data_IF_736597148297
#
_entry.id   IF_736597148297
#
_cell.length_a   1.000
_cell.length_b   1.000
_cell.length_c   1.000
_cell.angle_alpha   90.00
_cell.angle_beta   90.00
_cell.angle_gamma   90.00
#
_symmetry.space_group_name_H-M   'P 1'
#
loop_
_entity.id
_entity.type
_entity.pdbx_description
1 polymer ?
#
# COMPACT_ATOMS: atom_id res chain seq x y z
N UNK A 1 -6.88 67.78 -14.97
CA UNK A 1 -6.80 68.84 -15.30
C UNK A 1 -5.12 68.38 -16.09
N UNK A 2 -4.98 67.56 -17.23
CA UNK A 2 -4.60 68.31 -18.47
C UNK A 2 -2.94 67.91 -17.99
N UNK A 3 -2.12 67.22 -19.31
CA UNK A 3 -2.49 66.47 -20.76
C UNK A 3 -1.14 65.91 -21.07
N UNK A 4 -0.99 64.90 -21.64
CA UNK A 4 -0.76 64.52 -22.76
C UNK A 4 0.78 64.98 -23.20
N UNK A 5 1.47 63.56 -24.03
CA UNK A 5 1.02 62.65 -24.99
C UNK A 5 2.83 62.02 -25.66
N UNK A 6 2.50 60.88 -25.88
CA UNK A 6 3.29 60.55 -27.30
C UNK A 6 4.75 60.29 -27.22
N UNK A 7 4.86 58.86 -27.89
CA UNK A 7 6.14 58.32 -28.82
C UNK A 7 6.23 57.37 -28.27
N UNK A 8 6.38 56.03 -28.72
CA UNK A 8 6.65 55.20 -29.83
C UNK A 8 8.21 55.10 -29.94
N UNK A 9 8.46 53.97 -30.11
CA UNK A 9 9.80 52.93 -31.30
C UNK A 9 9.75 51.98 -30.98
N UNK A 10 9.15 51.02 -32.01
CA UNK A 10 9.20 49.18 -32.01
C UNK A 10 10.63 49.11 -32.94
N UNK A 11 11.51 48.28 -32.47
CA UNK A 11 12.69 47.30 -33.43
C UNK A 11 12.63 46.58 -33.41
N UNK A 12 12.04 45.29 -34.50
CA UNK A 12 11.74 44.38 -35.38
C UNK A 12 13.66 43.83 -35.62
N UNK A 13 13.66 42.29 -35.88
CA UNK A 13 14.73 41.75 -36.50
C UNK A 13 15.38 40.71 -36.06
N UNK A 14 15.68 39.45 -36.85
CA UNK A 14 15.04 38.44 -37.45
C UNK A 14 15.43 36.61 -37.40
N UNK A 15 15.37 36.34 -37.52
CA UNK A 15 15.69 34.73 -38.39
C UNK A 15 16.81 34.36 -38.72
N UNK A 16 17.09 33.38 -38.40
CA UNK A 16 18.27 32.19 -39.40
C UNK A 16 18.45 31.19 -38.80
N UNK A 17 17.61 29.80 -38.50
CA UNK A 17 18.05 28.69 -39.40
C UNK A 17 18.77 28.13 -39.06
N UNK A 18 19.08 27.08 -38.73
CA UNK A 18 19.81 25.58 -39.15
C UNK A 18 20.26 24.78 -39.60
N UNK A 19 21.56 24.51 -39.69
CA UNK A 19 21.07 22.78 -39.73
C UNK A 19 21.65 21.78 -38.12
N UNK A 20 21.11 20.67 -38.25
CA UNK A 20 21.18 19.28 -38.34
C UNK A 20 22.47 18.69 -39.18
N UNK A 21 23.07 18.55 -37.77
CA UNK A 21 24.04 17.03 -37.99
C UNK A 21 23.35 15.88 -37.41
N UNK A 22 23.22 14.60 -37.83
CA UNK A 22 23.68 13.36 -38.43
C UNK A 22 24.12 12.54 -37.20
N UNK A 23 22.86 11.19 -37.08
CA UNK A 23 22.91 9.98 -36.62
C UNK A 23 24.11 9.01 -37.26
N UNK A 24 25.20 8.24 -36.43
CA UNK A 24 25.98 7.08 -36.85
C UNK A 24 25.46 6.40 -35.93
N UNK A 25 25.51 5.13 -35.97
CA UNK A 25 24.92 3.51 -35.78
C UNK A 25 25.46 3.21 -34.62
N UNK A 26 24.56 2.16 -33.92
CA UNK A 26 25.54 0.90 -32.90
C UNK A 26 25.14 -0.08 -33.56
N UNK A 27 26.02 -0.82 -34.23
CA UNK A 27 26.28 -1.85 -34.44
C UNK A 27 25.81 -3.11 -33.88
N UNK A 28 25.02 -3.85 -34.39
CA UNK A 28 24.38 -5.53 -34.05
C UNK A 28 26.17 -6.39 -34.50
N UNK A 29 26.23 -7.22 -33.21
CA UNK A 29 26.23 -7.95 -33.37
C UNK A 29 25.62 -9.37 -33.49
N UNK A 30 25.55 -10.05 -34.43
CA UNK A 30 24.59 -11.41 -34.57
C UNK A 30 25.67 -12.73 -34.46
N UNK A 31 25.69 -13.43 -33.73
CA UNK A 31 26.24 -15.39 -33.95
C UNK A 31 25.03 -15.60 -32.57
N UNK A 32 24.37 -16.25 -33.78
CA UNK A 32 24.20 -17.66 -34.11
C UNK A 32 24.32 -19.05 -33.33
N UNK A 33 23.57 -19.80 -32.65
CA UNK A 33 22.81 -20.42 -33.05
C UNK A 33 22.31 -21.33 -31.54
N UNK A 34 21.05 -22.02 -30.80
CA UNK A 34 20.80 -23.49 -32.22
C UNK A 34 19.10 -23.33 -31.40
N UNK A 35 18.78 -24.00 -32.15
CA UNK A 35 17.02 -24.56 -31.61
C UNK A 35 17.41 -26.01 -31.71
N UNK A 36 16.93 -27.09 -30.91
CA UNK A 36 16.46 -28.03 -30.63
C UNK A 36 15.33 -28.37 -29.35
N UNK A 37 14.04 -28.36 -30.12
CA UNK A 37 12.76 -29.68 -29.53
C UNK A 37 13.81 -30.68 -28.76
N UNK A 38 12.93 -31.30 -27.87
CA UNK A 38 12.27 -33.05 -27.59
C UNK A 38 12.32 -32.90 -26.52
N UNK A 39 10.71 -33.45 -26.62
CA UNK A 39 10.55 -34.83 -25.22
C UNK A 39 10.48 -34.33 -23.63
N UNK A 40 8.98 -34.77 -23.81
CA UNK A 40 8.35 -35.33 -22.03
C UNK A 40 9.13 -36.48 -21.84
N UNK A 41 9.48 -37.11 -20.73
CA UNK A 41 8.30 -37.99 -19.99
C UNK A 41 7.24 -37.17 -19.01
N UNK A 42 6.16 -37.84 -19.00
CA UNK A 42 5.15 -37.99 -17.28
C UNK A 42 6.23 -39.20 -16.46
N UNK A 43 5.84 -38.51 -15.26
CA UNK A 43 5.43 -39.57 -13.82
C UNK A 43 4.15 -39.35 -13.03
N UNK A 44 3.38 -40.37 -13.17
CA UNK A 44 2.16 -40.21 -12.24
C UNK A 44 2.48 -40.84 -10.93
N UNK A 45 1.79 -41.09 -9.67
CA UNK A 45 2.05 -41.21 -8.54
C UNK A 45 2.06 -42.14 -8.08
N UNK A 46 2.59 -43.08 -7.16
CA UNK A 46 2.80 -44.64 -6.72
C UNK A 46 2.45 -44.77 -5.05
N UNK A 47 1.04 -44.86 -4.32
CA UNK A 47 0.17 -45.29 -3.16
C UNK A 47 -0.22 -46.57 -3.96
N UNK A 48 -0.68 -46.81 -2.89
CA UNK A 48 -0.23 -47.79 -1.38
C UNK A 48 -0.59 -48.95 -1.05
N UNK A 49 -0.32 -49.43 0.07
CA UNK A 49 -0.32 -50.74 0.51
C UNK A 49 0.74 -51.58 1.42
N UNK A 50 0.80 -51.72 2.24
CA UNK A 50 -0.55 -52.53 3.84
C UNK A 50 0.28 -52.76 5.12
N UNK A 51 -0.24 -52.82 5.34
CA UNK A 51 -0.36 -52.87 6.67
C UNK A 51 -0.42 -54.93 7.05
N UNK A 52 0.47 -55.96 7.73
CA UNK A 52 -0.65 -56.18 8.99
C UNK A 52 1.17 -56.37 10.12
N UNK A 53 0.38 -55.97 11.41
CA UNK A 53 -0.42 -56.93 12.45
C UNK A 53 0.92 -57.73 13.50
N UNK A 54 0.42 -57.27 14.86
CA UNK A 54 0.80 -57.84 16.28
C UNK A 54 1.20 -57.11 16.65
N UNK A 55 0.64 -57.46 17.98
CA UNK A 55 0.85 -57.37 19.40
C UNK A 55 2.15 -58.22 19.87
N UNK A 56 2.42 -57.38 21.06
CA UNK A 56 3.62 -57.98 22.05
C UNK A 56 3.55 -56.94 23.37
N UNK A 57 3.63 -57.92 24.64
CA UNK A 57 3.50 -57.26 25.73
C UNK A 57 4.87 -56.98 26.18
N UNK A 58 5.33 -56.15 26.78
CA UNK A 58 5.96 -56.15 27.83
C UNK A 58 7.15 -54.81 28.69
N UNK A 59 7.38 -54.40 29.47
CA UNK A 59 7.89 -53.73 30.46
C UNK A 59 9.66 -52.97 29.96
N UNK A 60 9.61 -51.90 29.94
CA UNK A 60 10.90 -51.48 30.34
C UNK A 60 11.04 -49.96 30.46
N UNK A 61 11.34 -49.40 32.09
CA UNK A 61 11.41 -48.22 32.59
C UNK A 61 12.49 -47.13 31.52
N UNK A 62 12.01 -46.22 31.64
CA UNK A 62 12.69 -44.69 32.04
C UNK A 62 12.29 -43.58 31.69
N UNK A 63 12.00 -42.52 31.63
CA UNK A 63 12.48 -40.90 31.85
C UNK A 63 11.14 -40.73 31.40
N UNK A 64 10.04 -40.10 31.92
CA UNK A 64 9.40 -38.69 31.62
C UNK A 64 10.28 -37.44 31.51
N UNK A 65 10.54 -36.89 30.28
CA UNK A 65 10.62 -35.42 29.61
C UNK A 65 9.20 -34.93 29.72
N UNK A 66 9.24 -34.30 30.40
CA UNK A 66 8.00 -32.90 30.38
C UNK A 66 8.88 -32.29 28.69
N UNK A 67 7.67 -32.38 27.81
CA UNK A 67 7.87 -31.62 26.16
C UNK A 67 6.26 -30.49 27.01
N UNK A 68 6.99 -29.49 27.66
CA UNK A 68 5.91 -28.31 27.78
C UNK A 68 5.52 -27.47 26.15
N UNK A 69 4.54 -27.91 26.19
CA UNK A 69 4.00 -26.81 24.95
C UNK A 69 4.21 -24.99 25.34
N UNK A 70 4.69 -24.91 24.34
CA UNK A 70 4.37 -22.85 24.72
C UNK A 70 3.25 -22.28 24.65
N UNK A 71 2.57 -22.31 25.93
CA UNK A 71 1.22 -21.79 26.03
C UNK A 71 1.52 -20.35 24.80
N UNK A 72 0.13 -20.07 24.60
CA UNK A 72 -0.09 -18.85 24.27
C UNK A 72 -0.98 -18.11 25.36
N UNK A 73 -0.01 -16.95 25.24
CA UNK A 73 0.67 -15.66 26.51
C UNK A 73 -0.53 -14.97 25.77
N UNK A 74 -1.28 -14.27 27.01
CA UNK A 74 -2.53 -13.35 26.74
C UNK A 74 -1.95 -12.29 26.13
N UNK A 75 -3.12 -11.77 25.32
CA UNK A 75 -3.30 -10.34 24.74
C UNK A 75 -2.94 -9.39 25.54
N UNK A 76 -1.84 -8.64 26.05
CA UNK A 76 -1.11 -7.99 26.38
C UNK A 76 -1.99 -6.60 26.22
N UNK A 77 -3.01 -6.06 27.52
CA UNK A 77 -3.22 -4.93 27.80
C UNK A 77 -2.87 -3.59 27.39
N UNK A 78 -3.86 -2.42 27.12
CA UNK A 78 -3.50 -1.24 27.30
C UNK A 78 -2.56 -0.83 28.32
N UNK A 79 -2.85 -1.47 29.50
CA UNK A 79 -2.63 -1.04 30.80
C UNK A 79 -1.56 -1.14 31.34
N UNK A 80 -1.20 -2.90 30.77
CA UNK A 80 0.54 -3.03 30.66
C UNK A 80 1.77 -2.32 30.45
N UNK A 81 1.23 -1.90 28.94
CA UNK A 81 1.71 -0.65 28.42
C UNK A 81 2.53 0.07 29.40
N UNK A 82 1.30 0.62 30.46
CA UNK A 82 1.18 2.19 31.30
C UNK A 82 2.56 2.04 31.97
N UNK A 83 2.75 0.81 32.76
CA UNK A 83 3.23 -0.11 33.57
C UNK A 83 5.02 -0.24 33.23
N UNK A 84 5.22 0.04 32.27
CA UNK A 84 7.05 -0.09 31.73
C UNK A 84 7.25 1.30 31.65
N UNK A 85 6.33 2.15 30.82
CA UNK A 85 6.58 3.54 30.36
C UNK A 85 6.66 4.24 31.68
N UNK A 86 6.59 4.06 33.00
CA UNK A 86 6.83 5.02 34.15
C UNK A 86 8.61 5.55 35.06
N UNK A 87 9.08 3.65 34.85
CA UNK A 87 10.44 4.23 35.94
C UNK A 87 11.00 4.37 35.04
N UNK A 88 11.71 5.14 35.19
CA UNK A 88 12.65 6.12 34.48
C UNK A 88 13.54 6.30 35.63
N UNK A 89 14.01 4.94 35.98
CA UNK A 89 15.39 5.26 36.83
C UNK A 89 17.06 5.63 35.61
N UNK A 90 17.25 7.34 36.08
CA UNK A 90 17.83 7.42 35.38
C UNK A 90 19.12 6.83 36.12
N UNK A 91 20.46 6.28 35.44
CA UNK A 91 21.30 5.96 36.21
C UNK A 91 22.31 6.82 36.79
N UNK A 92 22.84 7.20 37.64
CA UNK A 92 24.21 7.74 38.53
C UNK A 92 25.05 7.82 37.79
N UNK A 93 25.15 8.98 37.06
CA UNK A 93 26.64 9.15 36.18
C UNK A 93 28.09 9.02 36.82
N UNK A 94 29.12 8.43 36.47
CA UNK A 94 29.97 7.99 37.10
C UNK A 94 30.68 9.14 36.40
N UNK A 95 31.77 9.73 37.74
CA UNK A 95 32.66 10.72 37.80
C UNK A 95 34.25 10.06 37.03
N UNK A 96 34.86 11.02 35.86
CA UNK A 96 36.16 10.46 35.62
C UNK A 96 37.26 10.67 37.03
N UNK A 97 38.73 10.29 36.63
CA UNK A 97 39.54 9.83 37.46
C UNK A 97 39.98 11.68 37.97
N UNK A 98 39.40 12.42 37.42
CA UNK A 98 39.52 14.14 37.43
C UNK A 98 38.10 14.89 38.31
N UNK A 99 37.18 13.85 38.90
CA UNK A 99 35.68 14.47 39.08
C UNK A 99 34.71 15.35 38.24
N UNK A 100 35.37 15.07 37.22
CA UNK A 100 34.41 15.71 36.02
C UNK A 100 33.50 14.48 35.68
N UNK A 101 32.15 15.10 35.42
CA UNK A 101 31.27 14.07 33.94
C UNK A 101 31.72 13.67 33.64
N UNK A 102 31.58 12.74 33.49
CA UNK A 102 32.29 11.76 31.98
C UNK A 102 31.16 12.17 31.19
N UNK A 103 31.82 13.26 30.16
CA UNK A 103 31.08 13.83 28.81
C UNK A 103 31.21 12.75 27.37
N UNK A 104 30.33 11.66 27.31
CA UNK A 104 30.36 10.82 26.51
C UNK A 104 30.70 11.55 25.40
N UNK A 105 31.40 11.13 24.18
CA UNK A 105 30.99 11.55 22.91
C UNK A 105 29.94 12.37 22.15
N UNK A 106 29.96 13.62 21.80
CA UNK A 106 28.68 14.45 21.92
C UNK A 106 27.34 13.55 20.66
N UNK A 107 26.42 12.68 21.96
CA UNK A 107 25.59 12.61 21.45
C UNK A 107 24.57 13.55 20.78
N UNK A 108 24.30 14.18 19.59
CA UNK A 108 23.08 15.00 19.13
C UNK A 108 21.95 13.35 19.03
N UNK A 109 20.89 14.18 20.40
CA UNK A 109 20.30 13.16 20.50
C UNK A 109 19.22 12.85 18.99
N UNK A 110 19.40 11.78 18.38
CA UNK A 110 18.71 11.33 17.23
C UNK A 110 17.72 11.87 16.59
N UNK A 111 17.27 13.03 16.34
CA UNK A 111 15.92 13.72 16.42
C UNK A 111 14.88 12.55 15.50
N UNK A 112 14.03 12.42 16.18
CA UNK A 112 13.12 11.44 15.51
C UNK A 112 12.39 11.59 14.28
N UNK A 113 12.05 10.94 12.87
CA UNK A 113 11.06 11.09 12.06
C UNK A 113 10.26 10.19 12.15
N UNK A 114 9.35 10.58 11.24
CA UNK A 114 8.12 9.51 11.34
C UNK A 114 7.69 9.58 10.23
N UNK A 115 7.19 8.58 9.67
CA UNK A 115 7.64 8.45 7.87
C UNK A 115 6.17 7.98 7.72
N UNK A 116 5.80 8.03 6.77
CA UNK A 116 4.12 7.29 6.33
C UNK A 116 4.44 6.90 4.84
N UNK A 117 4.22 5.69 4.38
CA UNK A 117 4.45 4.95 3.49
C UNK A 117 3.49 5.08 2.72
N UNK A 118 2.40 4.89 1.92
CA UNK A 118 1.08 4.30 1.12
C UNK A 118 2.10 3.35 0.02
N UNK A 119 2.63 2.22 0.38
CA UNK A 119 3.55 1.42 -0.75
C UNK A 119 2.58 0.70 -1.64
N UNK A 120 2.90 0.83 -2.90
CA UNK A 120 2.84 0.03 -3.53
C UNK A 120 3.16 -1.50 -3.79
N UNK A 121 2.12 -2.50 -3.95
CA UNK A 121 2.91 -3.77 -3.60
C UNK A 121 4.18 -4.26 -4.39
N UNK A 122 4.01 -3.95 -5.39
CA UNK A 122 5.10 -4.38 -6.56
C UNK A 122 5.63 -2.84 -7.04
N UNK A 123 7.07 -2.93 -7.99
CA UNK A 123 7.68 -1.67 -7.61
C UNK A 123 7.33 -0.69 -9.35
N UNK A 124 6.19 -1.14 -9.96
CA UNK A 124 5.91 -0.18 -11.12
C UNK A 124 5.15 0.58 -11.00
N UNK A 125 4.36 0.50 -9.78
CA UNK A 125 3.47 2.08 -9.72
C UNK A 125 3.98 2.33 -8.52
N UNK A 126 2.85 3.25 -8.45
CA UNK A 126 3.34 5.00 -7.61
C UNK A 126 3.69 4.79 -6.16
N UNK A 127 4.20 5.35 -5.19
CA UNK A 127 4.33 4.91 -3.71
C UNK A 127 4.51 6.72 -3.54
N UNK A 128 3.38 6.64 -2.14
CA UNK A 128 3.27 8.04 -1.00
C UNK A 128 4.01 7.91 -0.20
N UNK A 129 4.94 9.09 -0.16
CA UNK A 129 5.83 9.20 1.19
C UNK A 129 5.32 10.58 1.69
N UNK A 130 5.31 10.62 3.43
CA UNK A 130 5.35 11.46 3.94
C UNK A 130 5.78 11.41 5.35
N UNK A 131 6.93 12.95 5.45
CA UNK A 131 7.74 12.62 6.50
C UNK A 131 7.25 14.10 7.75
N UNK A 132 7.45 13.41 9.24
CA UNK A 132 7.31 14.62 10.04
C UNK A 132 8.14 14.43 11.40
N UNK A 133 8.56 15.64 11.53
CA UNK A 133 9.57 15.89 12.84
C UNK A 133 9.41 15.70 13.94
N UNK A 134 9.78 15.27 14.99
CA UNK A 134 9.88 14.61 16.63
C UNK A 134 8.60 15.52 17.19
N UNK A 135 8.12 16.65 16.86
CA UNK A 135 6.80 17.19 16.79
C UNK A 135 5.70 16.78 16.35
N UNK A 136 6.12 16.22 15.15
CA UNK A 136 4.80 15.75 14.53
C UNK A 136 4.16 16.40 13.12
N UNK A 137 4.89 17.71 13.17
CA UNK A 137 5.32 18.63 12.08
C UNK A 137 5.45 17.94 10.59
N UNK A 138 4.60 17.95 9.51
CA UNK A 138 4.89 18.03 8.32
C UNK A 138 6.07 18.28 7.74
N UNK A 139 6.72 17.82 7.51
CA UNK A 139 8.24 18.63 6.65
C UNK A 139 8.56 17.97 5.08
N UNK A 140 7.79 17.31 4.66
CA UNK A 140 8.11 16.73 3.13
C UNK A 140 6.66 15.78 3.20
N UNK A 141 6.06 15.86 1.49
CA UNK A 141 5.51 14.59 1.30
C UNK A 141 6.24 14.93 -0.64
N UNK A 142 5.84 13.78 -0.86
CA UNK A 142 6.18 13.17 -2.38
C UNK A 142 5.46 11.95 -2.71
N UNK A 143 5.71 11.58 -4.34
CA UNK A 143 5.08 10.10 -4.75
C UNK A 143 6.68 10.08 -5.53
N UNK A 144 7.05 8.80 -5.35
CA UNK A 144 8.08 8.06 -6.00
C UNK A 144 7.80 6.47 -6.33
N UNK A 145 8.53 6.22 -7.16
CA UNK A 145 8.11 4.61 -8.13
C UNK A 145 9.03 3.87 -7.46
N UNK A 146 10.81 4.33 -7.51
CA UNK A 146 11.29 2.84 -7.45
C UNK A 146 11.58 3.05 -5.45
N UNK A 147 12.47 1.72 -5.55
CA UNK A 147 12.92 1.40 -4.34
C UNK A 147 13.88 2.14 -3.82
N UNK A 148 14.70 2.93 -4.67
CA UNK A 148 15.99 3.37 -5.16
C UNK A 148 15.25 5.42 -4.64
N UNK A 149 14.10 5.29 -4.91
CA UNK A 149 13.62 6.99 -4.50
C UNK A 149 13.19 6.83 -3.64
N UNK A 150 13.01 5.61 -2.94
CA UNK A 150 12.71 5.56 -1.30
C UNK A 150 13.90 5.76 -0.41
N UNK A 151 14.54 5.51 -1.35
CA UNK A 151 16.20 5.31 0.03
C UNK A 151 16.50 7.20 0.03
N UNK A 152 16.49 7.61 -1.34
CA UNK A 152 17.32 8.42 -1.36
C UNK A 152 16.26 9.64 -1.02
N UNK A 153 14.96 9.56 -0.52
CA UNK A 153 13.91 10.64 0.20
C UNK A 153 14.36 10.23 1.78
N UNK A 154 14.49 9.19 1.99
CA UNK A 154 14.80 8.72 3.27
C UNK A 154 15.95 9.43 4.33
N UNK A 155 17.14 9.01 3.24
CA UNK A 155 18.38 10.08 2.95
C UNK A 155 18.59 11.32 3.54
N UNK A 156 17.52 11.68 3.07
CA UNK A 156 17.29 13.46 2.66
C UNK A 156 16.64 13.94 4.24
N UNK A 157 15.68 13.23 4.23
CA UNK A 157 14.14 13.70 4.84
C UNK A 157 14.67 12.91 6.42
N UNK A 158 14.70 11.96 6.60
CA UNK A 158 14.85 10.94 7.76
C UNK A 158 16.36 10.72 8.03
N UNK A 159 17.35 12.04 8.89
CA UNK A 159 18.46 11.64 8.84
C UNK A 159 18.94 10.97 10.55
N UNK A 160 17.78 10.85 11.09
CA UNK A 160 17.85 10.17 12.34
C UNK A 160 17.19 8.59 12.19
N UNK A 161 17.10 8.84 13.97
CA UNK A 161 15.74 7.64 14.22
C UNK A 161 14.49 7.44 13.50
N UNK A 162 13.99 6.53 12.51
CA UNK A 162 12.14 6.45 11.99
C UNK A 162 12.14 5.44 12.78
N UNK A 163 10.39 6.18 12.85
CA UNK A 163 8.83 5.41 13.13
C UNK A 163 8.45 5.71 12.13
N UNK A 164 8.13 4.56 11.43
CA UNK A 164 7.47 4.58 10.23
C UNK A 164 5.93 3.49 10.08
N UNK A 165 5.11 3.70 9.31
CA UNK A 165 3.81 3.00 9.38
C UNK A 165 3.88 3.11 7.50
N UNK A 166 3.57 2.02 7.28
CA UNK A 166 3.53 1.18 5.64
C UNK A 166 1.88 0.95 5.31
N UNK A 167 1.65 1.61 4.66
CA UNK A 167 0.08 0.65 3.76
C UNK A 167 0.57 -0.20 2.75
N UNK A 168 1.34 -1.39 3.35
CA UNK A 168 1.68 -2.45 3.04
C UNK A 168 1.80 -3.18 3.93
N UNK A 169 1.65 -5.10 3.76
CA UNK A 169 1.80 -6.32 5.36
C UNK A 169 3.50 -6.29 4.93
N UNK A 170 3.65 -6.30 6.47
CA UNK A 170 5.39 -6.72 6.85
C UNK A 170 5.79 -8.30 6.95
N UNK A 171 4.68 -8.75 7.56
CA UNK A 171 4.65 -10.09 7.82
C UNK A 171 3.16 -11.09 7.08
N UNK A 172 4.25 -11.92 6.21
CA UNK A 172 2.95 -12.49 5.91
C UNK A 172 3.73 -14.48 5.57
N UNK A 173 3.16 -14.46 6.70
CA UNK A 173 3.52 -16.05 6.61
C UNK A 173 2.74 -17.38 6.06
N UNK A 174 1.68 -17.23 5.17
CA UNK A 174 0.96 -17.75 5.03
C UNK A 174 1.10 -18.02 3.40
N UNK A 175 0.86 -19.59 2.95
CA UNK A 175 1.12 -19.25 1.30
C UNK A 175 -0.09 -19.30 0.42
N UNK A 176 -1.31 -19.53 0.84
CA UNK A 176 -2.68 -18.47 0.52
C UNK A 176 -3.69 -18.44 1.54
N UNK A 177 -4.80 -17.91 0.70
CA UNK A 177 -6.06 -17.21 1.79
C UNK A 177 -5.35 -15.83 2.44
N UNK A 178 -6.38 -15.48 3.35
CA UNK A 178 -6.10 -14.89 4.66
C UNK A 178 -5.37 -14.50 5.62
N UNK A 179 -4.14 -13.94 6.08
CA UNK A 179 -3.50 -14.36 7.55
C UNK A 179 -4.58 -14.03 8.56
N UNK A 180 -4.29 -14.22 9.55
CA UNK A 180 -5.09 -13.13 10.53
C UNK A 180 -5.29 -12.01 10.90
N UNK A 181 -4.60 -11.11 10.58
CA UNK A 181 -5.06 -9.42 10.44
C UNK A 181 -6.03 -8.87 9.39
N UNK A 182 -5.97 -9.83 8.43
CA UNK A 182 -7.24 -9.76 7.50
C UNK A 182 -8.76 -10.09 8.43
N UNK A 183 -8.33 -11.04 8.90
CA UNK A 183 -9.97 -11.70 9.64
C UNK A 183 -10.33 -10.85 10.18
N UNK A 184 -9.34 -10.39 11.23
CA UNK A 184 -9.61 -9.66 12.70
C UNK A 184 -10.22 -8.22 11.89
N UNK A 185 -9.44 -7.48 10.63
CA UNK A 185 -9.96 -6.06 10.19
C UNK A 185 -11.43 -6.90 9.27
N UNK A 186 -12.03 -7.45 8.80
CA UNK A 186 -13.21 -8.16 8.17
C UNK A 186 -14.29 -8.20 9.48
N UNK A 187 -14.03 -8.87 10.43
CA UNK A 187 -14.77 -8.93 12.02
C UNK A 187 -15.26 -7.85 12.39
N UNK A 188 -13.90 -6.56 12.50
CA UNK A 188 -14.66 -5.40 13.13
C UNK A 188 -15.25 -4.43 12.59
N UNK A 189 -14.27 -3.92 11.24
CA UNK A 189 -14.99 -3.11 10.05
C UNK A 189 -14.91 -3.48 8.81
N UNK A 190 -15.30 -4.24 8.41
CA UNK A 190 -15.83 -5.42 7.99
C UNK A 190 -17.23 -4.54 7.16
N UNK A 191 -18.34 -4.37 7.71
CA UNK A 191 -19.39 -3.51 8.24
C UNK A 191 -19.64 -1.81 7.59
N UNK A 192 -18.56 -1.63 7.91
CA UNK A 192 -17.45 -0.19 7.14
C UNK A 192 -17.37 -0.45 6.14
N UNK A 193 -17.27 -1.29 4.97
CA UNK A 193 -16.31 -1.47 4.03
C UNK A 193 -15.00 -1.18 4.02
N UNK A 194 -14.30 -1.46 5.25
CA UNK A 194 -13.06 -1.11 5.61
C UNK A 194 -12.26 -2.46 5.74
N UNK A 195 -12.80 -4.14 5.40
CA UNK A 195 -11.70 -5.00 5.07
C UNK A 195 -11.09 -4.75 4.45
N UNK A 196 -9.56 -5.54 4.39
CA UNK A 196 -8.57 -5.87 3.89
C UNK A 196 -8.74 -6.94 3.01
N UNK A 197 -8.39 -7.29 2.01
CA UNK A 197 -8.01 -8.50 0.74
C UNK A 197 -7.45 -9.21 1.46
N UNK A 198 -7.22 -10.61 1.17
CA UNK A 198 -6.05 -11.44 1.55
C UNK A 198 -4.96 -11.00 0.85
N UNK A 199 -3.91 -11.15 1.76
CA UNK A 199 -2.57 -11.10 1.60
C UNK A 199 -1.55 -12.44 1.91
N UNK A 200 -1.10 -13.16 0.70
CA UNK A 200 -0.36 -14.36 0.46
C UNK A 200 0.83 -14.75 -0.54
N UNK A 201 1.88 -15.72 0.63
CA UNK A 201 2.67 -15.93 -0.29
C UNK A 201 2.25 -16.51 -2.50
N UNK A 202 1.62 -16.79 -1.75
CA UNK A 202 0.89 -17.53 -3.52
C UNK A 202 0.92 -16.05 -4.98
N UNK A 203 1.19 -14.62 -3.89
CA UNK A 203 1.39 -13.27 -4.90
C UNK A 203 2.56 -13.01 -5.16
N UNK A 204 2.69 -12.82 -6.38
CA UNK A 204 4.10 -12.88 -7.16
C UNK A 204 5.23 -11.82 -6.30
N UNK A 205 4.45 -10.70 -5.44
CA UNK A 205 4.80 -9.71 -4.86
C UNK A 205 4.91 -9.56 -3.12
N UNK A 206 4.26 -10.79 -2.67
CA UNK A 206 4.08 -11.13 -1.29
C UNK A 206 5.13 -12.42 -0.43
N UNK A 207 6.17 -12.84 -1.82
CA UNK A 207 7.49 -13.36 -1.02
C UNK A 207 8.65 -13.32 -1.52
N UNK A 208 9.51 -12.52 -0.69
CA UNK A 208 8.94 -11.66 0.62
C UNK A 208 8.08 -10.47 0.12
N UNK A 209 7.21 -9.96 0.79
CA UNK A 209 6.74 -8.71 0.89
C UNK A 209 7.21 -7.57 0.58
N UNK A 210 6.79 -6.51 -0.32
CA UNK A 210 7.66 -5.54 -0.22
C UNK A 210 8.27 -4.89 0.41
N UNK A 211 6.78 -4.39 1.84
CA UNK A 211 7.39 -4.19 3.02
C UNK A 211 8.05 -4.37 4.09
N UNK A 212 8.41 -5.65 3.61
CA UNK A 212 9.42 -6.39 4.76
C UNK A 212 10.97 -5.99 4.21
N UNK A 213 10.91 -5.99 3.18
CA UNK A 213 12.32 -6.29 1.95
C UNK A 213 12.49 -4.51 2.39
N UNK A 214 11.99 -3.84 2.71
CA UNK A 214 12.63 -2.13 2.85
C UNK A 214 12.59 -1.90 4.12
N UNK A 215 11.72 -2.49 5.43
CA UNK A 215 11.79 -2.66 6.67
C UNK A 215 13.43 -3.07 6.49
N UNK A 216 13.52 -4.59 6.37
CA UNK A 216 15.42 -5.01 6.32
C UNK A 216 16.15 -4.38 5.66
N UNK A 217 15.58 -3.42 4.61
CA UNK A 217 17.14 -2.81 3.68
C UNK A 217 17.40 -1.55 4.84
N UNK A 218 16.53 -0.63 5.14
CA UNK A 218 16.52 0.24 6.54
C UNK A 218 17.00 -0.41 7.87
N UNK A 219 17.19 -1.43 8.26
CA UNK A 219 16.84 -1.51 9.73
C UNK A 219 15.99 -1.64 10.77
N UNK A 220 14.54 -1.45 10.11
CA UNK A 220 13.80 -1.41 10.86
C UNK A 220 13.38 -1.93 11.43
N UNK A 221 13.29 -2.41 12.53
CA UNK A 221 12.64 -3.65 13.77
C UNK A 221 10.98 -3.67 13.02
N UNK A 222 10.41 -4.53 12.60
CA UNK A 222 9.29 -4.78 12.58
C UNK A 222 8.12 -5.65 13.47
N UNK A 223 8.72 -5.76 14.77
CA UNK A 223 7.61 -6.15 15.69
C UNK A 223 6.76 -4.87 16.43
N UNK A 224 5.74 -5.10 16.54
CA UNK A 224 4.98 -4.42 17.26
C UNK A 224 5.51 -4.16 18.61
N UNK A 225 5.60 -5.25 19.45
CA UNK A 225 5.93 -5.10 20.67
C UNK A 225 7.33 -4.07 20.90
N UNK A 226 8.39 -3.37 19.81
CA UNK A 226 9.48 -3.25 19.87
C UNK A 226 9.07 -1.76 20.40
N UNK A 227 9.26 -1.05 21.26
CA UNK A 227 9.27 0.53 21.90
C UNK A 227 10.04 1.57 20.87
N UNK A 228 9.52 2.36 20.10
CA UNK A 228 9.94 3.47 19.61
C UNK A 228 11.31 4.30 20.40
N UNK A 229 11.41 3.50 21.88
CA UNK A 229 12.28 4.30 22.45
C UNK A 229 13.71 4.16 21.94
N UNK A 230 14.74 4.49 22.70
CA UNK A 230 16.07 4.70 23.01
C UNK A 230 16.60 4.59 21.19
N UNK A 231 17.37 3.55 20.49
CA UNK A 231 18.15 4.50 18.88
C UNK A 231 17.80 3.10 18.00
N UNK A 232 16.54 2.22 18.46
CA UNK A 232 16.10 1.27 17.63
C UNK A 232 14.92 2.19 16.53
N UNK A 233 15.41 1.77 15.16
CA UNK A 233 13.85 2.42 14.15
C UNK A 233 13.27 1.22 14.42
N UNK A 234 11.64 1.70 14.01
CA UNK A 234 10.81 0.48 14.04
C UNK A 234 9.94 1.22 12.56
N UNK A 235 9.54 -0.30 11.95
CA UNK A 235 8.20 -0.15 10.98
C UNK A 235 7.04 -1.00 11.57
N UNK A 236 5.48 -0.39 11.14
CA UNK A 236 4.99 -1.30 11.43
C UNK A 236 3.60 -0.73 10.42
N UNK A 237 2.79 -2.37 10.16
CA UNK A 237 1.73 -2.24 9.15
C UNK A 237 0.72 -1.64 9.88
N UNK A 238 0.37 -0.78 8.55
CA UNK A 238 -1.24 -0.03 9.26
C UNK A 238 -2.25 0.00 7.80
N UNK A 239 -3.29 0.36 8.02
CA UNK A 239 -4.33 0.32 6.79
C UNK A 239 -4.96 1.64 6.73
N UNK A 240 -5.29 2.35 6.04
CA UNK A 240 -5.54 3.85 5.96
C UNK A 240 -7.28 3.81 6.16
N UNK A 241 -8.29 2.82 5.38
CA UNK A 241 -9.34 2.97 5.46
C UNK A 241 -10.04 2.26 6.90
N UNK A 242 -9.21 1.28 7.83
CA UNK A 242 -9.69 1.44 9.26
C UNK A 242 -9.39 2.85 9.70
N UNK A 243 -8.25 2.74 9.18
CA UNK A 243 -7.68 4.17 10.32
C UNK A 243 -8.77 5.23 10.05
N UNK A 244 -8.96 5.95 9.39
CA UNK A 244 -9.92 6.80 8.56
C UNK A 244 -11.91 6.81 9.36
N UNK A 245 -11.71 5.32 9.00
CA UNK A 245 -13.27 5.16 9.89
C UNK A 245 -13.07 5.19 11.35
N UNK A 246 -12.18 4.96 12.25
CA UNK A 246 -12.39 5.49 13.71
C UNK A 246 -11.71 6.69 14.08
N UNK A 247 -11.10 7.48 13.37
CA UNK A 247 -10.56 8.52 13.69
C UNK A 247 -11.62 9.50 12.80
N UNK A 248 -11.85 9.44 11.79
CA UNK A 248 -13.09 10.69 11.31
C UNK A 248 -14.44 10.16 11.62
N UNK A 249 -14.62 9.25 12.21
CA UNK A 249 -15.78 8.74 13.09
C UNK A 249 -16.91 8.46 11.95
N UNK A 250 -16.46 7.65 11.03
CA UNK A 250 -17.55 7.56 9.82
C UNK A 250 -18.20 6.03 10.06
N UNK A 251 -19.54 6.35 9.66
CA UNK A 251 -20.26 4.52 9.18
C UNK A 251 -20.02 4.01 7.89
N UNK A 252 -18.92 4.05 7.02
CA UNK A 252 -18.33 3.79 6.20
C UNK A 252 -17.14 4.75 5.26
N UNK A 253 -16.15 3.98 4.73
CA UNK A 253 -15.18 4.36 4.19
C UNK A 253 -15.23 5.65 3.03
N UNK A 254 -14.63 6.34 3.09
CA UNK A 254 -14.93 7.92 2.04
C UNK A 254 -14.47 6.97 0.64
N UNK A 255 -15.65 6.75 -0.39
CA UNK A 255 -15.20 6.35 -1.85
C UNK A 255 -14.24 7.15 -2.39
N UNK A 256 -13.24 7.67 -2.25
CA UNK A 256 -12.26 8.49 -2.82
C UNK A 256 -11.11 7.74 -4.00
N UNK A 257 -10.75 6.94 -3.45
CA UNK A 257 -10.17 6.05 -4.71
C UNK A 257 -10.85 5.71 -5.85
N UNK A 258 -10.46 5.67 -6.98
CA UNK A 258 -10.74 5.67 -8.02
C UNK A 258 -10.96 4.14 -8.28
N UNK A 259 -12.50 3.52 -8.60
CA UNK A 259 -12.81 2.53 -9.06
C UNK A 259 -13.71 2.30 -10.01
N UNK A 260 -13.80 1.24 -10.83
CA UNK A 260 -15.20 1.13 -11.44
C UNK A 260 -17.01 2.00 -11.18
N UNK A 261 -17.43 2.47 -11.70
CA UNK A 261 -18.41 3.03 -11.52
C UNK A 261 -18.64 4.44 -10.46
N UNK A 262 -17.87 5.17 -10.51
CA UNK A 262 -17.33 6.33 -9.83
C UNK A 262 -16.89 7.44 -10.82
N UNK A 263 -17.58 8.25 -10.84
CA UNK A 263 -18.12 9.09 -11.96
C UNK A 263 -16.69 10.55 -10.99
N UNK A 264 -16.74 11.34 -11.49
CA UNK A 264 -15.91 12.67 -11.87
C UNK A 264 -16.81 13.44 -10.23
N UNK A 265 -17.59 13.55 -10.52
CA UNK A 265 -18.32 14.42 -9.65
C UNK A 265 -18.54 13.96 -8.35
N UNK A 266 -18.91 12.39 -8.18
CA UNK A 266 -18.60 11.61 -6.58
C UNK A 266 -17.54 11.39 -5.98
N UNK A 267 -16.07 11.10 -6.84
CA UNK A 267 -14.94 11.35 -6.46
C UNK A 267 -14.49 12.87 -5.87
N UNK A 268 -14.84 13.77 -6.68
CA UNK A 268 -14.82 15.20 -6.00
C UNK A 268 -15.44 15.24 -4.89
N UNK A 269 -16.40 15.25 -4.56
CA UNK A 269 -17.22 15.38 -3.55
C UNK A 269 -16.43 13.97 -2.15
N UNK A 270 -15.93 12.98 -2.56
CA UNK A 270 -15.67 12.36 -1.71
C UNK A 270 -14.29 12.81 -1.36
N UNK A 271 -13.70 13.15 -2.24
CA UNK A 271 -12.00 14.20 -2.01
C UNK A 271 -12.48 15.45 -1.21
N UNK A 272 -13.26 16.21 -1.31
CA UNK A 272 -13.46 17.48 -0.92
C UNK A 272 -13.73 17.06 0.89
N UNK A 273 -14.48 15.47 1.22
CA UNK A 273 -14.90 15.30 2.69
C UNK A 273 -13.16 14.93 3.01
N UNK A 274 -12.45 13.49 2.16
CA UNK A 274 -11.11 13.56 2.78
C UNK A 274 -10.38 14.37 3.22
N UNK A 275 -10.47 15.39 2.43
CA UNK A 275 -9.65 16.78 2.48
C UNK A 275 -10.05 17.49 4.01
N UNK A 276 -11.07 17.90 4.20
CA UNK A 276 -11.81 18.20 5.73
C UNK A 276 -11.72 17.51 6.63
N UNK A 277 -11.67 16.07 6.44
CA UNK A 277 -11.57 15.07 7.70
C UNK A 277 -10.01 15.28 7.93
N UNK A 278 -9.27 15.42 7.03
CA UNK A 278 -7.44 15.44 7.19
C UNK A 278 -7.10 16.34 7.40
N UNK A 279 -7.40 18.02 7.55
CA UNK A 279 -7.14 19.15 7.92
C UNK A 279 -7.86 18.83 9.15
N UNK A 280 -9.00 18.98 9.63
CA UNK A 280 -9.86 18.52 10.99
C UNK A 280 -8.63 17.61 12.25
N UNK A 281 -8.88 16.69 11.42
CA UNK A 281 -8.06 15.47 12.61
C UNK A 281 -6.84 15.39 12.51
N UNK A 282 -6.13 15.48 11.25
CA UNK A 282 -4.33 15.51 11.29
C UNK A 282 -3.86 16.84 11.20
N UNK A 283 -4.49 18.04 11.08
CA UNK A 283 -3.88 19.08 10.69
C UNK A 283 -3.91 19.86 11.95
N UNK A 284 -3.97 19.56 13.17
CA UNK A 284 -3.47 20.16 14.19
C UNK A 284 -1.90 19.69 14.63
N UNK A 285 -1.88 18.56 14.54
CA UNK A 285 -0.34 17.91 15.23
C UNK A 285 0.08 17.94 13.37
N UNK A 286 -0.22 17.91 12.30
CA UNK A 286 0.67 17.23 10.88
C UNK A 286 1.01 19.35 10.67
N UNK A 287 0.11 20.17 11.14
CA UNK A 287 0.26 21.57 10.73
C UNK A 287 -0.16 22.09 9.13
N UNK A 288 -0.89 21.13 8.56
CA UNK A 288 -1.15 20.66 6.96
C UNK A 288 -1.28 22.46 6.84
N UNK A 289 -2.53 23.02 7.05
CA UNK A 289 -2.76 24.27 6.59
C UNK A 289 -1.41 25.81 6.22
N UNK A 290 -0.70 25.17 7.44
CA UNK A 290 0.21 25.85 6.72
C UNK A 290 1.74 25.46 5.70
N UNK A 291 2.02 24.18 5.54
CA UNK A 291 2.39 23.24 5.01
C UNK A 291 1.98 23.65 3.20
N UNK A 292 3.16 24.40 2.49
CA UNK A 292 3.40 25.02 1.01
C UNK A 292 2.51 23.77 0.11
N UNK A 293 3.60 21.90 0.22
CA UNK A 293 2.73 20.86 -0.83
C UNK A 293 1.45 20.66 -0.22
N UNK A 294 0.81 20.88 1.12
CA UNK A 294 -0.37 20.66 1.50
C UNK A 294 -1.28 21.51 0.78
N UNK A 295 -1.32 22.86 0.44
CA UNK A 295 -1.84 23.64 -0.18
C UNK A 295 -2.45 23.70 -1.28
N UNK A 296 -0.92 23.12 -1.92
CA UNK A 296 -0.77 22.76 -3.74
C UNK A 296 -1.59 21.26 -3.50
N UNK A 297 -1.71 20.28 -2.81
CA UNK A 297 -2.22 19.34 -3.43
C UNK A 297 -3.82 19.84 -3.06
N UNK A 298 -4.42 20.48 -1.88
CA UNK A 298 -5.72 21.18 -2.16
C UNK A 298 -5.88 21.67 -2.59
N UNK A 299 -5.58 22.36 -3.57
CA UNK A 299 -5.67 22.97 -4.65
C UNK A 299 -6.26 22.53 -6.09
N UNK A 300 -4.83 21.51 -6.11
CA UNK A 300 -5.09 20.24 -7.26
C UNK A 300 -6.62 19.55 -7.31
N UNK A 301 -6.40 19.41 -5.63
CA UNK A 301 -8.38 18.50 -5.68
C UNK A 301 -9.41 19.43 -6.29
N UNK A 302 -9.13 20.34 -5.58
CA UNK A 302 -10.23 21.53 -5.88
C UNK A 302 -10.83 21.66 -6.81
N UNK A 303 -9.32 22.00 -7.74
CA UNK A 303 -9.69 21.94 -9.41
C UNK A 303 -9.55 20.96 -9.93
N UNK A 304 -9.90 19.88 -9.59
CA UNK A 304 -9.54 18.63 -10.81
C UNK A 304 -10.82 18.40 -11.59
N UNK A 305 -10.32 19.05 -13.10
CA UNK A 305 -11.59 18.05 -14.18
C UNK A 305 -11.12 16.81 -14.43
N UNK A 306 -10.12 16.18 -14.45
CA UNK A 306 -9.97 14.70 -14.57
C UNK A 306 -9.67 13.82 -13.70
N UNK A 307 -10.48 12.67 -13.62
CA UNK A 307 -10.26 11.45 -12.40
C UNK A 307 -8.63 11.60 -12.58
N UNK A 308 -7.22 11.28 -13.62
CA UNK A 308 -6.58 11.37 -13.54
C UNK A 308 -5.15 12.34 -12.84
N UNK A 309 -6.09 13.71 -12.33
CA UNK A 309 -5.46 14.44 -11.49
C UNK A 309 -6.04 14.71 -10.05
N UNK A 310 -7.12 13.50 -9.61
CA UNK A 310 -7.40 12.87 -8.48
C UNK A 310 -6.14 12.08 -8.11
N UNK A 311 -6.24 11.05 -9.41
CA UNK A 311 -5.07 9.80 -8.76
C UNK A 311 -3.85 10.02 -8.62
N UNK A 312 -3.08 11.26 -9.49
CA UNK A 312 -1.92 11.74 -9.16
C UNK A 312 -1.28 12.49 -7.66
N UNK A 313 -2.60 12.52 -7.40
CA UNK A 313 -2.15 12.87 -5.53
C UNK A 313 -2.66 11.61 -4.62
N UNK A 314 -3.10 10.56 -4.81
CA UNK A 314 -3.94 9.60 -4.30
C UNK A 314 -2.90 8.73 -3.35
N UNK A 315 -1.56 8.63 -3.88
CA UNK A 315 -0.66 7.41 -3.09
C UNK A 315 -0.08 8.86 -1.86
N UNK A 316 0.28 10.12 -1.88
CA UNK A 316 0.72 11.14 -1.28
C UNK A 316 -0.29 11.62 -0.26
N UNK A 317 -1.62 11.40 -0.81
CA UNK A 317 -2.56 11.59 0.43
C UNK A 317 -2.83 10.73 1.64
N UNK A 318 -2.18 9.50 0.90
CA UNK A 318 -2.65 8.20 2.03
C UNK A 318 -1.59 8.16 2.44
N UNK A 319 -0.10 8.27 2.02
CA UNK A 319 1.05 8.68 2.87
C UNK A 319 1.07 9.59 4.08
N UNK A 320 0.67 10.56 3.93
CA UNK A 320 0.30 11.47 4.89
C UNK A 320 -0.70 11.41 5.74
N UNK A 321 -1.46 10.66 5.75
CA UNK A 321 -2.42 9.82 6.67
C UNK A 321 -1.63 8.79 7.35
N UNK A 322 -0.55 7.99 6.83
CA UNK A 322 0.34 7.00 7.26
C UNK A 322 1.09 7.62 8.25
N UNK A 323 1.61 8.98 7.91
CA UNK A 323 2.32 9.81 9.08
C UNK A 323 2.26 9.92 10.14
N UNK A 324 0.91 10.48 10.17
CA UNK A 324 -0.37 11.04 11.50
C UNK A 324 0.13 9.54 12.33
N UNK A 325 -0.23 8.27 11.50
CA UNK A 325 -0.17 6.81 12.31
C UNK A 325 0.74 6.70 12.60
N UNK A 326 2.13 6.76 12.15
CA UNK A 326 3.31 6.65 12.47
C UNK A 326 3.41 7.95 14.02
N UNK A 327 3.19 8.87 14.00
CA UNK A 327 3.36 9.48 15.08
C UNK A 327 2.11 9.13 15.96
N UNK A 328 1.02 8.74 16.03
CA UNK A 328 0.41 8.08 16.95
C UNK A 328 0.58 7.07 17.76
N UNK A 329 1.86 6.02 16.96
CA UNK A 329 2.24 4.97 17.23
C UNK A 329 3.56 5.67 17.88
N UNK A 330 4.79 6.30 17.45
CA UNK A 330 5.83 6.53 18.05
C UNK A 330 5.31 7.18 19.51
N UNK A 331 4.66 7.91 19.76
CA UNK A 331 4.03 9.12 20.71
C UNK A 331 3.20 8.29 21.87
N UNK A 332 3.17 6.59 21.43
CA UNK A 332 2.48 6.41 22.91
C UNK A 332 1.11 6.40 22.64
N UNK A 333 -0.19 6.81 21.53
CA UNK A 333 -0.97 7.19 21.40
C UNK A 333 -2.23 5.89 21.76
N UNK A 334 -3.12 6.13 22.96
CA UNK A 334 -3.91 4.74 23.52
C UNK A 334 -4.66 4.25 23.03
N UNK A 335 -5.04 5.02 21.55
CA UNK A 335 -6.08 4.31 20.53
C UNK A 335 -5.33 3.49 20.12
N UNK A 336 -4.21 3.44 19.67
CA UNK A 336 -3.38 2.24 18.66
C UNK A 336 -3.58 0.97 19.18
N UNK A 337 -3.43 -0.09 18.58
CA UNK A 337 -3.93 -1.07 18.84
C UNK A 337 -3.77 -2.12 17.40
N UNK A 338 -2.67 -2.94 17.96
CA UNK A 338 -2.35 -4.08 17.16
C UNK A 338 -3.50 -5.31 16.37
N UNK A 339 -4.27 -5.90 15.98
CA UNK A 339 -4.64 -6.64 15.37
C UNK A 339 -3.92 -8.07 14.49
N UNK A 340 -3.88 -9.05 15.62
CA UNK A 340 -3.24 -9.93 14.86
C UNK A 340 -1.78 -9.98 15.96
N UNK A 341 -0.42 -10.68 15.63
CA UNK A 341 0.83 -10.58 15.89
C UNK A 341 2.25 -10.60 15.22
N UNK A 342 3.19 -10.56 15.68
CA UNK A 342 4.59 -10.48 14.39
C UNK A 342 4.45 -11.89 13.90
N UNK A 343 4.19 -12.42 14.63
CA UNK A 343 4.51 -14.43 13.97
C UNK A 343 3.28 -14.60 13.16
N UNK A 344 1.64 -14.47 13.06
CA UNK A 344 0.58 -14.61 11.91
C UNK A 344 0.77 -13.70 11.22
N UNK A 345 1.23 -12.28 11.34
CA UNK A 345 1.15 -10.79 10.80
C UNK A 345 0.07 -10.16 11.51
N UNK A 346 0.02 -9.06 11.78
CA UNK A 346 -0.33 -7.88 11.96
C UNK A 346 -0.57 -5.97 11.25
N UNK A 347 -1.83 -5.73 12.01
CA UNK A 347 -1.87 -4.34 11.31
C UNK A 347 -2.56 -3.46 12.31
N UNK A 348 -1.88 -2.50 12.54
CA UNK A 348 -2.11 -1.48 13.64
C UNK A 348 -3.23 -0.41 13.17
N UNK A 349 -3.90 -0.11 14.10
CA UNK A 349 -5.34 0.62 13.64
C UNK A 349 -5.27 1.41 15.17
N UNK A 350 -5.98 2.40 14.77
CA UNK A 350 -6.21 4.08 15.86
C UNK A 350 -7.35 3.20 16.20
N UNK A 351 -7.96 2.12 17.41
CA UNK A 351 -9.21 2.14 18.04
C UNK A 351 -10.14 1.46 17.26
N UNK A 352 -11.05 1.53 17.70
CA UNK A 352 -12.83 0.43 17.29
C UNK A 352 -13.52 1.46 16.57
N UNK A 353 -14.63 1.69 15.36
CA UNK A 353 -15.40 2.38 14.94
C UNK A 353 -15.99 3.20 16.29
N UNK A 354 -16.25 4.20 16.31
CA UNK A 354 -17.12 4.79 17.34
C UNK A 354 -18.61 5.55 17.16
N UNK A 355 -19.11 5.26 15.71
CA UNK A 355 -20.43 5.56 14.97
C UNK A 355 -21.07 4.25 14.34
N UNK A 356 -22.05 3.88 14.59
CA UNK A 356 -22.54 3.06 14.05
C UNK A 356 -22.73 2.79 12.21
N UNK A 357 -22.56 1.85 11.73
CA UNK A 357 -22.32 1.00 10.41
C UNK A 357 -23.36 2.06 9.38
N UNK A 358 -23.45 3.06 8.29
CA UNK A 358 -24.15 3.56 7.39
C UNK A 358 -25.01 2.95 6.55
N UNK A 359 -26.24 2.36 6.74
CA UNK A 359 -26.65 1.03 5.40
C UNK A 359 -25.94 1.33 4.16
N UNK A 360 -25.60 0.57 2.83
CA UNK A 360 -25.48 0.78 1.77
C UNK A 360 -26.50 1.41 1.06
N UNK A 361 -26.48 2.50 0.10
CA UNK A 361 -27.27 3.18 -0.67
C UNK A 361 -27.16 2.13 -1.19
N UNK A 362 -28.99 1.94 -2.31
CA UNK A 362 -29.29 1.28 -3.27
C UNK A 362 -28.46 1.79 -4.40
N UNK A 363 -27.57 0.82 -4.66
CA UNK A 363 -26.96 0.60 -6.21
C UNK A 363 -28.20 1.00 -7.28
N UNK A 364 -27.68 1.97 -8.00
CA UNK A 364 -29.17 2.18 -8.98
C UNK A 364 -29.09 1.11 -10.16
N UNK A 365 -30.23 0.44 -10.14
CA UNK A 365 -30.35 -0.49 -11.00
C UNK A 365 -29.48 -0.08 -12.17
N UNK A 366 -29.06 -0.92 -12.83
CA UNK A 366 -28.04 -0.67 -14.19
C UNK A 366 -29.15 -0.56 -14.93
N UNK A 367 -28.86 0.83 -15.19
CA UNK A 367 -29.41 1.14 -17.04
C UNK A 367 -29.91 0.47 -17.80
N UNK A 368 -30.71 -0.25 -17.99
CA UNK A 368 -31.40 -1.53 -19.37
C UNK A 368 -30.94 -0.57 -20.09
N UNK A 369 -30.76 -0.20 -21.04
CA UNK A 369 -30.91 0.01 -22.71
C UNK A 369 -31.87 0.20 -23.21
N UNK A 370 -32.90 1.38 -22.91
CA UNK A 370 -34.13 1.16 -23.78
C UNK A 370 -33.71 0.65 -25.19
N UNK A 371 -33.80 -0.27 -25.85
CA UNK A 371 -33.88 -0.22 -27.33
C UNK A 371 -34.51 0.41 -28.06
N UNK A 372 -34.21 1.73 -28.58
CA UNK A 372 -34.72 2.81 -29.30
C UNK A 372 -34.95 2.03 -30.47
N UNK A 373 -36.51 1.25 -30.51
CA UNK A 373 -37.31 1.05 -31.81
C UNK A 373 -37.54 2.07 -32.62
N UNK A 374 -36.87 3.07 -33.15
CA UNK A 374 -36.69 3.61 -34.46
C UNK A 374 -37.49 2.94 -35.49
N UNK A 375 -38.03 3.80 -36.46
CA UNK A 375 -38.64 2.56 -37.74
C UNK A 375 -37.62 2.25 -38.64
N UNK A 376 -37.25 1.10 -38.73
CA UNK A 376 -36.40 0.60 -40.00
C UNK A 376 -35.83 1.13 -41.22
N UNK A 377 -34.64 1.97 -41.83
CA UNK A 377 -34.68 2.04 -43.26
C UNK A 377 -34.53 0.58 -43.86
N UNK A 378 -35.36 0.79 -44.85
CA UNK A 378 -34.84 -0.81 -46.17
C UNK A 378 -34.18 -0.07 -46.26
N UNK A 379 -32.94 -0.72 -46.82
CA UNK A 379 -31.56 -1.11 -47.41
C UNK A 379 -32.12 -2.60 -48.46
N UNK A 380 -31.98 -2.18 -50.05
CA UNK A 380 -31.88 -2.92 -50.94
C UNK A 380 -30.84 -3.40 -51.15
N UNK A 381 -30.69 -4.64 -51.11
CA UNK A 381 -29.13 -5.36 -51.64
C UNK A 381 -29.93 -6.67 -52.73
N UNK A 382 -29.63 -5.94 -53.82
CA UNK A 382 -30.36 -7.15 -55.04
C UNK A 382 -29.16 -8.30 -54.92
N UNK A 383 -29.75 -9.53 -55.17
CA UNK A 383 -29.15 -10.97 -55.09
C UNK A 383 -29.01 -11.07 -56.51
N UNK A 384 -27.82 -11.08 -57.50
CA UNK A 384 -27.60 -12.10 -59.07
C UNK A 384 -27.68 -13.72 -57.84
N UNK A 385 -28.68 -14.94 -58.80
CA UNK A 385 -28.94 -16.21 -58.19
C UNK A 385 -27.66 -16.55 -59.32
N UNK A 386 -27.05 -18.12 -59.11
CA UNK A 386 -26.42 -18.99 -59.66
C UNK A 386 -26.74 -20.29 -59.02
N UNK A 387 -26.99 -20.74 -59.92
CA UNK A 387 -28.14 -22.13 -59.46
C UNK A 387 -26.74 -23.90 -59.23
N UNK A 388 -27.28 -24.45 -59.04
CA UNK A 388 -25.93 -25.20 -58.11
C UNK A 388 -26.24 -26.64 -58.91
N UNK A 389 -24.60 -27.07 -58.95
CA UNK A 389 -24.68 -28.27 -60.01
C UNK A 389 -24.72 -29.65 -59.00
N UNK A 390 -25.58 -30.63 -59.56
CA UNK A 390 -25.51 -31.83 -58.75
C UNK A 390 -24.34 -32.85 -59.12
N UNK A 391 -24.15 -33.87 -58.23
CA UNK A 391 -23.16 -34.54 -58.84
C UNK A 391 -23.46 -36.41 -58.67
N UNK A 392 -22.93 -37.06 -59.56
CA UNK A 392 -23.52 -38.44 -60.28
C UNK A 392 -23.27 -39.46 -59.27
N UNK A 393 -24.25 -40.17 -59.83
CA UNK A 393 -24.30 -41.77 -59.14
C UNK A 393 -23.19 -42.60 -59.68
N UNK A 394 -23.17 -43.59 -58.80
CA UNK A 394 -22.34 -44.48 -58.75
C UNK A 394 -23.44 -45.53 -58.97
N UNK A 395 -22.73 -46.87 -59.95
CA UNK A 395 -23.58 -48.08 -60.07
C UNK A 395 -23.33 -49.00 -58.81
N UNK A 396 -24.64 -49.90 -58.48
CA UNK A 396 -24.19 -51.17 -58.20
C UNK A 396 -23.73 -52.56 -58.78
N UNK A 397 -23.16 -53.88 -58.56
CA UNK A 397 -22.61 -54.74 -58.83
C UNK A 397 -23.53 -55.14 -59.19
N UNK A 398 -23.03 -56.39 -60.41
CA UNK A 398 -23.73 -57.64 -60.69
C UNK A 398 -23.12 -58.90 -60.46
N UNK A 399 -23.53 -59.64 -60.26
CA UNK A 399 -22.77 -61.45 -60.03
C UNK A 399 -22.48 -62.27 -60.96
N UNK A 400 -20.91 -62.46 -60.98
CA UNK A 400 -20.97 -63.94 -61.53
C UNK A 400 -19.24 -64.01 -61.28
#
# INVERSE_FOLDING_TARGET
>A
MTRSNTGHEVERRSRGQAPVTSRAPVTRSSTGDEVATLGSPRAAPLRPEGRPGGDVDGEGRRARRRTGAPGVGPAISAADRRARWRTGELGSGGLDAHGRPRHAPGTLARVTTYVGVDLAWGTRNRTGLAFADAAGRLTHSATVRTDGEIADALAVHAPGRVVAALDAPLVVPNATGSRVPEKLLQAEFGRYDAGAHPCNRSRPWMDPPRGWTLAQRFGWDVDPATAPDGDTSVAVEVYPHPAMVALFGLGRVLPYKVKPGRDLASLRDAWRRLVEHLERVCGPTLHLAEHPRWREIRAAVAGAERVSQLRAVEDEVDAILCVHLAWLWGTGDPRMRVLGDVHDGYVVVPGAPTVPPTPRGRANPPVVPVLDTGPARRARMSAHVTAPHHPPEEPRPRDH
#
